data_IF_997190116395
#
_entry.id   IF_997190116395
#
_cell.length_a   1.000
_cell.length_b   1.000
_cell.length_c   1.000
_cell.angle_alpha   90.00
_cell.angle_beta   90.00
_cell.angle_gamma   90.00
#
_symmetry.space_group_name_H-M   'P 1'
#
loop_
_entity.id
_entity.type
_entity.pdbx_description
1 polymer ?
#
# COMPACT_ATOMS: atom_id res chain seq x y z
N UNK A 1 -11.03 -2.63 -14.44
CA UNK A 1 -10.29 -1.82 -13.95
C UNK A 1 -10.24 -0.30 -13.46
N UNK A 2 -10.37 0.23 -12.64
CA UNK A 2 -10.55 1.80 -12.49
C UNK A 2 -8.91 2.05 -11.83
N UNK A 3 -8.72 3.38 -12.89
CA UNK A 3 -7.40 3.57 -12.60
C UNK A 3 -7.13 4.58 -10.91
N UNK A 4 -8.50 4.52 -10.61
CA UNK A 4 -8.21 5.22 -8.83
C UNK A 4 -7.48 4.13 -7.75
N UNK A 5 -8.01 3.15 -8.16
CA UNK A 5 -7.54 1.88 -6.54
C UNK A 5 -5.86 1.87 -6.92
N UNK A 6 -5.51 1.62 -8.31
CA UNK A 6 -4.13 1.41 -8.20
C UNK A 6 -3.27 2.79 -7.99
N UNK A 7 -3.61 4.08 -8.67
CA UNK A 7 -3.55 4.67 -8.66
C UNK A 7 -3.14 5.60 -6.46
N UNK A 8 -4.01 5.26 -6.38
CA UNK A 8 -4.29 5.70 -4.34
C UNK A 8 -2.87 4.72 -4.02
N UNK A 9 -2.96 3.53 -4.30
CA UNK A 9 -2.01 2.34 -3.97
C UNK A 9 -0.87 2.64 -4.05
N UNK A 10 -0.49 3.67 -4.97
CA UNK A 10 1.23 3.40 -5.34
C UNK A 10 1.42 5.01 -5.01
N UNK A 11 0.55 6.06 -4.53
CA UNK A 11 0.78 7.00 -3.29
C UNK A 11 0.71 6.54 -1.79
N UNK A 12 0.20 5.56 -1.69
CA UNK A 12 0.21 5.28 -0.07
C UNK A 12 1.36 4.58 0.20
N UNK A 13 1.94 3.52 -0.74
CA UNK A 13 2.67 3.06 -0.74
C UNK A 13 4.06 4.14 -0.65
N UNK A 14 4.27 5.13 -1.89
CA UNK A 14 5.32 5.41 -1.43
C UNK A 14 5.53 6.58 -0.27
N UNK A 15 4.78 7.57 0.37
CA UNK A 15 4.15 7.99 1.91
C UNK A 15 4.27 6.98 2.79
N UNK A 16 3.79 5.73 2.91
CA UNK A 16 3.23 5.39 3.91
C UNK A 16 4.74 4.03 4.67
N UNK A 17 5.27 3.34 3.14
CA UNK A 17 6.41 2.53 3.37
C UNK A 17 7.63 3.00 4.14
N UNK A 18 8.15 3.98 3.58
CA UNK A 18 9.58 4.88 4.24
C UNK A 18 9.71 5.02 5.95
N UNK A 19 8.29 5.69 6.67
CA UNK A 19 7.87 5.62 7.61
C UNK A 19 7.53 4.62 8.17
N UNK A 20 6.98 3.17 7.31
CA UNK A 20 6.88 1.92 8.63
C UNK A 20 7.27 0.86 7.88
N UNK A 21 8.51 0.58 7.63
CA UNK A 21 9.30 0.07 6.97
C UNK A 21 9.33 -1.63 7.84
N UNK A 22 9.00 -1.10 9.02
CA UNK A 22 9.26 -2.17 10.30
C UNK A 22 8.02 -2.52 10.60
N UNK A 23 6.88 -1.56 10.56
CA UNK A 23 5.98 -1.99 10.36
C UNK A 23 5.52 -3.88 10.14
N UNK A 24 4.55 -4.28 10.90
CA UNK A 24 3.58 -5.61 10.91
C UNK A 24 2.78 -5.13 9.44
N UNK A 25 3.18 -6.62 8.15
CA UNK A 25 2.09 -6.32 6.79
C UNK A 25 0.41 -6.32 7.33
N UNK A 26 0.05 -6.47 8.42
CA UNK A 26 -1.43 -6.73 8.86
C UNK A 26 -1.69 -5.49 9.26
N UNK A 27 -1.00 -5.10 9.92
CA UNK A 27 -1.46 -3.29 10.29
C UNK A 27 -1.08 -2.25 9.10
N UNK A 28 -0.33 -2.33 8.07
CA UNK A 28 -0.10 -1.66 7.20
C UNK A 28 -1.63 -2.02 6.10
N UNK A 29 -2.20 -3.43 6.07
CA UNK A 29 -3.08 -3.63 5.32
C UNK A 29 -4.05 -2.68 6.11
N UNK A 30 -4.68 -3.14 7.01
CA UNK A 30 -5.98 -2.39 8.29
C UNK A 30 -5.69 -0.76 7.23
N UNK A 31 -4.26 -0.40 7.97
CA UNK A 31 -4.21 1.37 7.57
C UNK A 31 -4.78 1.95 6.64
N UNK A 32 -4.20 0.82 5.13
CA UNK A 32 -4.32 1.37 4.12
C UNK A 32 -6.16 0.83 3.69
N UNK A 33 -6.22 0.05 3.60
CA UNK A 33 -8.01 -0.06 3.91
C UNK A 33 -8.79 1.22 4.50
N UNK A 34 -8.54 1.49 5.69
CA UNK A 34 -9.00 3.13 6.26
C UNK A 34 -8.76 4.47 5.77
N UNK A 35 -7.65 4.37 5.12
CA UNK A 35 -7.07 5.89 4.13
C UNK A 35 -7.64 5.33 2.80
N UNK A 36 -8.15 4.41 2.29
CA UNK A 36 -9.02 4.02 1.16
C UNK A 36 -10.52 4.79 1.54
N UNK A 37 -10.74 3.95 2.39
CA UNK A 37 -12.44 4.26 3.01
C UNK A 37 -12.23 5.66 3.45
N UNK A 38 -11.14 6.15 3.91
CA UNK A 38 -11.93 7.91 4.52
C UNK A 38 -11.95 9.10 2.58
N UNK A 39 -11.55 8.23 1.87
CA UNK A 39 -11.59 8.99 0.13
C UNK A 39 -12.40 8.67 -0.65
N UNK A 40 -13.06 7.62 -0.45
CA UNK A 40 -14.05 6.84 -0.51
C UNK A 40 -13.63 5.84 -1.42
N UNK A 41 -12.91 5.39 -1.65
CA UNK A 41 -12.17 4.07 -2.39
C UNK A 41 -12.74 3.04 -2.02
N UNK A 42 -13.58 2.14 -2.70
CA UNK A 42 -13.86 0.65 -1.99
C UNK A 42 -12.62 -0.35 -1.44
N UNK A 43 -12.51 -1.50 -1.28
CA UNK A 43 -11.44 -2.08 -0.84
C UNK A 43 -11.10 -3.13 -2.24
N UNK A 44 -13.16 -3.43 -2.70
CA UNK A 44 -13.03 -4.20 -4.18
C UNK A 44 -12.01 -3.72 -5.18
N UNK A 45 -12.19 -2.03 -5.19
CA UNK A 45 -11.40 -1.48 -6.35
C UNK A 45 -9.62 -1.61 -6.00
N UNK A 46 -9.43 -2.10 -4.92
CA UNK A 46 -8.14 -2.59 -4.84
C UNK A 46 -7.65 -3.69 -5.05
N UNK A 47 -8.42 -4.48 -4.58
CA UNK A 47 -8.43 -6.04 -4.70
C UNK A 47 -8.41 -6.53 -6.35
N UNK A 48 -9.25 -5.81 -6.66
CA UNK A 48 -9.37 -6.07 -7.97
C UNK A 48 -8.36 -5.43 -9.25
N UNK A 49 -7.53 -4.54 -8.31
CA UNK A 49 -5.86 -4.14 -9.55
C UNK A 49 -4.59 -4.70 -8.60
N UNK A 50 -5.21 -5.71 -7.89
CA UNK A 50 -3.98 -6.34 -7.26
C UNK A 50 -4.40 -8.25 -6.85
N UNK A 51 -3.14 -8.99 -7.32
CA UNK A 51 -3.91 -10.34 -6.79
C UNK A 51 -3.95 -10.64 -5.67
N UNK A 52 -2.88 -9.89 -4.63
CA UNK A 52 -2.99 -10.08 -3.22
C UNK A 52 -2.23 -8.77 -2.74
N UNK A 53 -2.98 -7.96 -1.73
CA UNK A 53 -3.11 -6.58 -1.14
C UNK A 53 -2.09 -6.65 -0.07
N UNK A 54 -1.93 -7.93 0.52
CA UNK A 54 -0.91 -8.12 1.54
C UNK A 54 0.26 -9.08 0.90
N UNK A 55 0.79 -9.33 -0.06
CA UNK A 55 1.87 -9.43 -0.96
C UNK A 55 2.37 -8.25 -1.66
N UNK A 56 1.41 -7.31 -2.14
CA UNK A 56 1.98 -6.33 -2.55
C UNK A 56 2.82 -5.49 -1.53
N UNK A 57 1.81 -5.24 -0.26
CA UNK A 57 2.56 -4.43 0.93
C UNK A 57 3.66 -4.70 0.83
N UNK A 58 3.97 -6.19 0.97
CA UNK A 58 5.33 -7.02 1.75
C UNK A 58 6.13 -6.92 0.54
N UNK A 59 6.02 -6.85 -0.76
CA UNK A 59 6.79 -6.65 -1.81
C UNK A 59 7.47 -5.11 -1.89
N UNK A 60 6.17 -4.47 -1.56
CA UNK A 60 6.87 -2.90 -1.03
C UNK A 60 7.93 -2.89 -0.18
N UNK A 61 7.66 -3.27 1.15
CA UNK A 61 8.77 -3.51 2.15
C UNK A 61 9.76 -4.08 1.90
N UNK A 62 10.23 -4.92 1.53
CA UNK A 62 11.52 -6.11 1.17
C UNK A 62 11.64 -4.89 -0.15
N UNK A 63 11.33 -4.60 -0.97
CA UNK A 63 12.23 -3.87 -2.11
C UNK A 63 11.84 -2.42 -1.34
N UNK A 64 11.68 -2.16 -0.28
CA UNK A 64 12.18 -0.48 -0.07
C UNK A 64 13.51 -0.89 0.49
N UNK A 65 14.49 -0.24 -0.69
CA UNK A 65 15.52 -0.07 0.14
C UNK A 65 15.72 1.25 0.74
N UNK A 66 15.82 1.64 1.83
CA UNK A 66 16.50 3.23 2.50
C UNK A 66 17.45 3.60 2.05
N UNK A 67 17.25 4.29 1.13
CA UNK A 67 18.32 4.82 0.15
C UNK A 67 20.07 4.35 1.41
N UNK A 68 20.64 3.79 0.53
CA UNK A 68 21.82 3.97 1.06
C UNK A 68 22.46 5.44 0.65
N UNK A 69 23.15 6.25 1.83
CA UNK A 69 24.04 7.80 1.52
C UNK A 69 25.01 7.09 0.56
N UNK A 70 25.33 7.54 -0.89
CA UNK A 70 26.38 7.89 -1.47
C UNK A 70 27.20 8.83 -0.74
#
# INVERSE_FOLDING_TARGET
MSARGSNFLDQWIANTVPETAHAEVDELAHKLIANAKAIGIKRAEIDEEVDSLYRTILDAIIHFEPGLPE
#
